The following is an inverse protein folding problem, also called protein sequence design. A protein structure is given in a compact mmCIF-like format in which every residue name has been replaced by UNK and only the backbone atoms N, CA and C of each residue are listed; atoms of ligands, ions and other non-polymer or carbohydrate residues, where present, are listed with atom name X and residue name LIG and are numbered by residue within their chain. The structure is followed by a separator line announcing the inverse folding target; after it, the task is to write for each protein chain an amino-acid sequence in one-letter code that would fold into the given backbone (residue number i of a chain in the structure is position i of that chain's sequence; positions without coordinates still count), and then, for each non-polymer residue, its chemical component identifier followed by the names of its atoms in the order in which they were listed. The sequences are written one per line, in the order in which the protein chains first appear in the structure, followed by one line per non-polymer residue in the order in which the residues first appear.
data_IF_275801860285
#
_entry.id   IF_275801860285
#
_cell.length_a   1.000
_cell.length_b   1.000
_cell.length_c   1.000
_cell.angle_alpha   90.00
_cell.angle_beta   90.00
_cell.angle_gamma   90.00
#
_symmetry.space_group_name_H-M   'P 1'
#
loop_
_entity.id
_entity.type
_entity.pdbx_description
1 polymer ?
#
# COMPACT_ATOMS: atom_id res chain seq x y z
N UNK A 1 3.55 39.59 -24.78
CA UNK A 1 5.37 40.48 -23.76
C UNK A 1 5.96 39.13 -23.94
N UNK A 2 7.52 39.44 -24.19
CA UNK A 2 8.33 38.70 -23.64
C UNK A 2 7.99 39.35 -22.49
N UNK A 3 8.22 37.57 -21.00
CA UNK A 3 8.51 37.99 -19.94
C UNK A 3 9.75 38.41 -19.64
N UNK A 4 9.73 39.74 -18.67
CA UNK A 4 11.24 40.27 -18.71
C UNK A 4 11.36 40.45 -17.28
N UNK A 5 12.21 39.18 -17.00
CA UNK A 5 12.81 37.98 -15.31
C UNK A 5 14.01 39.30 -14.98
N UNK A 6 14.24 40.41 -15.78
CA UNK A 6 15.67 41.45 -15.69
C UNK A 6 15.21 42.72 -15.26
N UNK A 7 13.94 42.88 -15.21
CA UNK A 7 13.57 44.54 -15.06
C UNK A 7 13.41 44.32 -13.46
N UNK A 8 13.92 45.92 -12.92
CA UNK A 8 14.04 46.13 -11.08
C UNK A 8 12.36 46.02 -10.95
N UNK A 9 11.33 45.79 -11.80
CA UNK A 9 9.91 45.74 -11.23
C UNK A 9 9.83 44.39 -10.36
N UNK A 10 10.14 43.25 -11.39
CA UNK A 10 10.50 42.11 -11.21
C UNK A 10 11.01 41.78 -9.64
N UNK A 11 12.19 42.23 -10.19
CA UNK A 11 13.02 41.65 -8.63
C UNK A 11 12.63 42.23 -7.75
N UNK A 12 12.06 43.99 -7.86
CA UNK A 12 11.40 44.28 -6.16
C UNK A 12 10.22 43.57 -6.11
N UNK A 13 9.22 43.04 -6.46
CA UNK A 13 7.89 42.10 -6.47
C UNK A 13 8.19 40.69 -6.01
N UNK A 14 9.85 40.01 -6.79
CA UNK A 14 10.57 39.03 -6.50
C UNK A 14 10.43 38.43 -4.86
N UNK A 15 11.14 39.49 -4.45
CA UNK A 15 11.90 40.03 -3.04
C UNK A 15 10.89 40.66 -2.05
N UNK A 16 9.22 40.88 -2.53
CA UNK A 16 8.87 41.27 -1.48
C UNK A 16 7.60 39.82 -1.07
N UNK A 17 7.55 39.24 -2.21
CA UNK A 17 6.70 38.00 -1.85
C UNK A 17 7.60 37.41 -1.09
N UNK A 18 8.94 36.92 -1.37
CA UNK A 18 9.88 36.28 -0.49
C UNK A 18 9.85 36.59 0.69
N UNK A 19 10.06 37.74 0.91
CA UNK A 19 10.24 38.40 2.11
C UNK A 19 8.68 38.08 2.98
N UNK A 20 7.49 38.33 2.42
CA UNK A 20 6.40 38.01 3.02
C UNK A 20 6.64 36.26 3.89
N UNK A 21 6.92 35.47 2.70
CA UNK A 21 6.88 34.28 3.10
C UNK A 21 7.89 33.61 3.90
N UNK A 22 8.86 34.75 4.34
CA UNK A 22 9.80 34.44 5.39
C UNK A 22 10.86 34.43 5.02
N UNK A 23 11.03 34.39 4.05
CA UNK A 23 12.26 33.62 3.38
C UNK A 23 12.63 32.03 3.70
N UNK A 24 11.44 31.28 3.05
CA UNK A 24 11.36 30.18 3.26
C UNK A 24 10.63 29.60 2.28
N UNK A 25 10.97 28.58 1.55
CA UNK A 25 10.07 27.64 0.87
C UNK A 25 8.58 27.13 1.06
N UNK A 26 7.81 27.69 0.73
CA UNK A 26 6.53 27.13 1.06
C UNK A 26 6.11 25.62 1.13
N UNK A 27 6.61 24.77 0.27
CA UNK A 27 6.52 23.30 -0.06
C UNK A 27 7.48 22.58 1.34
N UNK A 28 8.45 23.04 1.09
CA UNK A 28 9.73 21.99 1.92
C UNK A 28 10.16 22.61 3.41
N UNK A 29 9.73 24.14 3.38
CA UNK A 29 10.77 24.45 4.48
C UNK A 29 11.72 25.56 4.41
N UNK A 30 12.81 25.01 3.28
CA UNK A 30 13.91 25.33 2.96
C UNK A 30 13.88 26.89 2.96
N UNK A 31 15.21 27.28 3.92
CA UNK A 31 15.44 28.64 3.76
C UNK A 31 16.20 29.27 2.93
N UNK A 32 16.68 30.54 2.69
CA UNK A 32 17.44 31.05 1.20
C UNK A 32 18.33 30.65 1.39
N UNK A 33 19.08 30.68 2.75
CA UNK A 33 20.20 30.30 3.15
C UNK A 33 21.07 28.82 2.65
N UNK A 34 19.95 28.04 2.21
CA UNK A 34 20.08 26.80 1.89
C UNK A 34 19.84 26.38 0.00
N UNK A 35 19.64 27.35 -0.19
CA UNK A 35 19.06 26.90 -1.78
C UNK A 35 18.33 28.32 -2.01
N UNK A 36 18.00 28.67 -3.38
CA UNK A 36 17.43 29.82 -4.25
C UNK A 36 16.88 29.72 -4.00
N UNK A 37 16.01 30.54 -3.62
CA UNK A 37 14.51 31.00 -3.54
C UNK A 37 13.59 31.68 -4.43
N UNK A 38 12.32 31.14 -5.33
CA UNK A 38 11.94 31.40 -6.56
C UNK A 38 10.28 32.02 -6.51
N UNK A 39 9.96 32.96 -7.10
CA UNK A 39 8.37 32.96 -7.54
C UNK A 39 7.80 31.98 -8.08
N UNK A 40 6.73 31.30 -7.85
CA UNK A 40 5.99 30.78 -8.71
C UNK A 40 4.67 31.12 -9.02
N UNK A 41 4.22 31.25 -10.00
CA UNK A 41 3.04 31.88 -10.43
C UNK A 41 1.59 30.86 -10.45
N UNK A 42 1.03 30.64 -9.67
CA UNK A 42 0.01 29.30 -9.37
C UNK A 42 -0.77 29.62 -10.65
N UNK A 43 -1.13 30.60 -11.29
CA UNK A 43 -2.01 30.88 -12.64
C UNK A 43 -1.43 32.35 -13.52
N UNK A 44 -1.91 31.72 -14.52
CA UNK A 44 -0.82 32.81 -15.80
C UNK A 44 -2.17 33.28 -16.36
N UNK A 45 -2.05 34.20 -16.23
CA UNK A 45 -3.40 35.39 -17.18
C UNK A 45 -2.77 36.11 -18.30
N UNK A 46 -3.37 36.09 -19.41
CA UNK A 46 -2.77 36.69 -21.10
C UNK A 46 -2.33 38.47 -20.79
N UNK A 47 -1.26 38.28 -21.26
CA UNK A 47 -1.05 40.00 -21.22
C UNK A 47 -0.77 40.85 -19.31
N UNK A 48 -0.61 40.14 -18.95
CA UNK A 48 -0.09 40.47 -17.40
C UNK A 48 1.42 40.46 -17.36
N UNK A 49 1.63 41.43 -16.52
CA UNK A 49 3.60 41.48 -16.22
C UNK A 49 3.45 40.58 -15.58
N UNK A 50 4.64 39.89 -14.62
CA UNK A 50 5.27 39.37 -14.08
C UNK A 50 5.23 39.50 -12.49
N UNK A 51 5.03 41.35 -12.64
CA UNK A 51 4.93 41.97 -11.20
C UNK A 51 3.44 42.30 -11.11
N UNK A 52 2.39 42.32 -12.03
CA UNK A 52 1.07 42.52 -11.56
C UNK A 52 -0.04 42.12 -11.04
N UNK A 53 0.53 40.57 -11.24
CA UNK A 53 0.15 39.28 -10.00
C UNK A 53 -0.40 39.94 -8.81
N UNK A 54 -1.55 39.44 -7.97
CA UNK A 54 -1.40 39.68 -6.87
C UNK A 54 -0.66 38.77 -5.61
N UNK A 55 -0.50 38.46 -4.71
CA UNK A 55 0.20 38.13 -3.67
C UNK A 55 -0.29 36.63 -3.78
N UNK A 56 -1.43 36.59 -3.47
CA UNK A 56 -2.09 35.20 -3.34
C UNK A 56 -1.97 34.31 -4.58
N UNK A 57 -1.52 34.93 -5.93
CA UNK A 57 -0.91 34.56 -6.85
C UNK A 57 0.18 33.75 -7.24
N UNK A 58 0.85 34.28 -6.27
CA UNK A 58 1.80 33.72 -6.23
C UNK A 58 2.56 32.48 -5.11
N UNK A 59 3.83 31.91 -4.90
CA UNK A 59 4.05 31.04 -4.05
C UNK A 59 5.71 31.16 -4.33
N UNK A 60 6.41 30.94 -2.84
CA UNK A 60 8.39 31.04 -2.64
C UNK A 60 8.39 29.59 -3.01
N UNK A 61 9.01 29.43 -3.95
CA UNK A 61 9.45 28.25 -3.77
C UNK A 61 11.01 27.94 -4.08
N UNK A 62 11.52 26.82 -3.31
CA UNK A 62 13.12 26.65 -3.51
C UNK A 62 13.57 26.00 -5.12
N UNK A 63 14.09 26.45 -6.00
CA UNK A 63 14.53 25.92 -7.22
C UNK A 63 13.88 24.26 -7.43
N UNK A 64 14.34 23.06 -6.27
CA UNK A 64 13.52 21.98 -6.44
C UNK A 64 12.13 21.80 -6.75
N UNK A 65 11.82 22.48 -5.75
CA UNK A 65 10.15 22.64 -5.24
C UNK A 65 9.71 23.26 -7.08
N UNK A 66 10.00 24.18 -7.38
CA UNK A 66 9.73 24.85 -8.35
C UNK A 66 9.63 24.06 -9.86
N UNK A 67 10.92 23.19 -9.59
CA UNK A 67 10.98 22.38 -10.99
C UNK A 67 10.04 21.39 -10.82
N UNK A 68 9.64 20.66 -9.97
CA UNK A 68 8.83 19.93 -8.89
C UNK A 68 7.49 20.66 -9.90
N UNK A 69 7.04 21.92 -9.70
CA UNK A 69 5.18 22.39 -9.76
C UNK A 69 5.39 22.33 -11.47
N UNK A 70 6.40 22.66 -12.33
CA UNK A 70 6.41 22.49 -13.72
C UNK A 70 6.67 21.37 -14.44
N UNK A 71 6.89 20.16 -13.51
CA UNK A 71 6.85 18.57 -13.94
C UNK A 71 8.37 18.18 -14.70
N UNK A 72 9.43 19.58 -14.22
CA UNK A 72 10.74 18.74 -14.80
C UNK A 72 11.38 18.07 -14.05
N UNK A 73 11.06 17.53 -12.94
CA UNK A 73 11.87 16.69 -11.84
C UNK A 73 10.47 16.26 -11.60
N UNK A 74 11.16 14.90 -10.73
CA UNK A 74 10.21 14.19 -10.14
C UNK A 74 9.74 14.38 -9.35
N UNK A 75 8.28 14.58 -9.09
CA UNK A 75 7.61 14.88 -7.51
C UNK A 75 8.59 13.87 -6.11
N UNK A 76 8.22 14.37 -4.87
CA UNK A 76 9.00 13.33 -3.81
C UNK A 76 7.62 13.43 -2.56
N UNK A 77 6.50 14.24 -2.98
CA UNK A 77 5.29 13.68 -2.39
C UNK A 77 3.76 14.06 -2.91
N UNK A 78 2.92 14.09 -2.59
CA UNK A 78 1.81 14.35 -3.24
C UNK A 78 1.51 13.10 -3.99
N UNK A 79 1.84 12.42 -4.29
CA UNK A 79 1.62 10.79 -4.70
C UNK A 79 0.31 10.06 -3.98
N UNK A 80 -0.53 9.41 -4.65
CA UNK A 80 -1.81 8.85 -4.53
C UNK A 80 -1.19 7.45 -4.60
N UNK A 81 -1.98 6.68 -3.50
CA UNK A 81 -1.69 5.18 -3.47
C UNK A 81 -3.22 4.39 -4.37
N UNK A 82 -2.78 3.83 -5.38
CA UNK A 82 -3.83 3.66 -6.72
C UNK A 82 -3.97 1.74 -5.79
N UNK A 83 -3.51 0.98 -5.67
CA UNK A 83 -3.54 -0.37 -5.85
C UNK A 83 -1.93 -1.00 -5.39
N UNK A 84 -2.16 -2.44 -5.34
CA UNK A 84 -0.86 -3.40 -5.01
C UNK A 84 -1.47 -4.59 -5.63
N UNK A 85 0.10 -5.16 -5.82
CA UNK A 85 0.09 -6.75 -6.30
C UNK A 85 1.56 -7.36 -5.75
N UNK A 86 0.84 -8.85 -5.64
CA UNK A 86 2.03 -9.76 -5.36
C UNK A 86 2.37 -10.31 -6.42
N UNK A 87 3.66 -10.29 -6.76
CA UNK A 87 4.56 -10.81 -8.18
C UNK A 87 4.80 -12.55 -7.58
N UNK A 88 4.87 -12.92 -6.65
CA UNK A 88 5.08 -14.15 -6.16
C UNK A 88 6.39 -14.34 -5.48
N UNK A 89 7.09 -13.69 -6.88
CA UNK A 89 9.00 -14.19 -6.28
C UNK A 89 9.41 -12.73 -6.83
N UNK A 90 10.58 -12.16 -6.13
CA UNK A 90 11.53 -11.31 -6.09
C UNK A 90 11.79 -10.37 -7.50
N UNK A 91 10.85 -10.24 -8.64
CA UNK A 91 11.15 -10.20 -9.46
C UNK A 91 10.79 -8.71 -10.34
N UNK A 92 10.36 -8.04 -9.48
CA UNK A 92 9.98 -6.75 -9.86
C UNK A 92 11.14 -5.98 -9.41
N UNK A 93 11.16 -4.48 -10.09
CA UNK A 93 12.16 -3.37 -9.99
C UNK A 93 11.15 -2.04 -9.49
N UNK A 94 11.66 -1.39 -8.84
CA UNK A 94 11.01 -0.57 -7.35
C UNK A 94 11.37 1.04 -8.97
N UNK A 95 10.57 1.50 -9.55
CA UNK A 95 11.10 2.90 -10.47
C UNK A 95 11.64 3.84 -9.83
N UNK A 96 11.41 4.49 -8.36
CA UNK A 96 11.94 5.28 -7.66
C UNK A 96 13.20 4.85 -6.94
N UNK A 97 13.64 3.79 -6.75
CA UNK A 97 14.79 3.48 -5.97
C UNK A 97 15.74 2.28 -6.50
N UNK A 98 15.46 1.28 -7.50
CA UNK A 98 16.13 0.48 -8.26
C UNK A 98 15.92 -0.74 -7.78
N UNK A 99 15.29 -0.90 -6.44
CA UNK A 99 15.60 -2.34 -5.31
C UNK A 99 14.83 -3.10 -6.42
N UNK A 100 15.13 -4.32 -6.68
CA UNK A 100 14.11 -5.74 -7.07
C UNK A 100 13.06 -5.84 -5.66
N UNK A 101 11.91 -5.77 -5.78
CA UNK A 101 10.54 -6.16 -4.94
C UNK A 101 9.85 -7.03 -5.53
N UNK A 102 9.47 -7.79 -4.58
CA UNK A 102 8.01 -8.80 -4.90
C UNK A 102 6.67 -8.43 -4.76
N UNK A 103 6.66 -7.31 -3.76
CA UNK A 103 5.23 -6.70 -3.60
C UNK A 103 5.47 -5.09 -4.36
N UNK A 104 4.83 -5.04 -5.32
CA UNK A 104 4.44 -3.91 -5.91
C UNK A 104 3.35 -3.41 -5.60
N UNK A 105 3.22 -1.72 -5.59
CA UNK A 105 2.83 -0.34 -4.50
C UNK A 105 2.61 0.30 -6.42
N UNK A 106 1.18 0.42 -6.73
CA UNK A 106 1.33 1.40 -7.92
C UNK A 106 0.73 2.63 -7.40
N UNK A 107 1.41 3.53 -7.79
CA UNK A 107 1.24 4.88 -7.11
C UNK A 107 1.07 6.08 -8.11
N UNK A 108 0.22 7.37 -7.73
CA UNK A 108 0.06 8.40 -9.32
C UNK A 108 -0.05 9.85 -8.64
N UNK A 109 0.89 10.39 -9.46
CA UNK A 109 0.94 11.85 -9.56
C UNK A 109 0.31 12.55 -10.69
N UNK A 110 -1.00 13.59 -10.47
CA UNK A 110 -1.39 14.57 -11.31
C UNK A 110 -0.32 14.78 -12.71
N UNK A 111 0.72 15.79 -12.25
CA UNK A 111 1.79 16.28 -13.14
C UNK A 111 2.65 15.40 -13.44
N UNK A 112 2.73 13.99 -13.07
CA UNK A 112 4.10 12.88 -13.37
C UNK A 112 3.38 11.34 -14.05
N UNK A 113 2.61 10.96 -13.20
CA UNK A 113 1.91 9.81 -14.11
C UNK A 113 2.17 9.00 -12.89
N UNK A 114 1.73 7.67 -12.93
CA UNK A 114 1.89 6.42 -11.95
C UNK A 114 3.55 5.72 -12.19
N UNK A 115 3.69 5.03 -11.03
CA UNK A 115 4.65 4.07 -10.58
C UNK A 115 4.67 3.13 -9.85
N UNK A 116 5.43 2.01 -10.43
CA UNK A 116 5.12 0.69 -9.37
C UNK A 116 6.48 1.36 -8.58
N UNK A 117 6.13 0.64 -7.17
CA UNK A 117 7.32 1.37 -6.67
C UNK A 117 6.97 -0.35 -4.80
N UNK A 118 8.51 -0.42 -4.16
CA UNK A 118 8.86 -1.05 -3.49
C UNK A 118 7.55 -0.26 -2.06
N UNK A 119 7.56 -1.26 -0.70
CA UNK A 119 6.45 -0.42 0.53
C UNK A 119 7.55 0.69 0.70
N UNK A 120 8.85 0.86 0.92
CA UNK A 120 9.38 1.87 1.72
C UNK A 120 9.07 3.36 0.93
N UNK A 121 9.38 3.18 -0.47
CA UNK A 121 8.88 4.26 -1.47
C UNK A 121 7.50 4.54 -1.39
N UNK A 122 7.11 4.04 -1.14
CA UNK A 122 4.95 3.97 -1.81
C UNK A 122 4.77 4.89 -0.25
N UNK A 123 4.67 4.69 1.09
CA UNK A 123 5.01 5.08 2.43
C UNK A 123 5.35 6.47 2.45
N UNK A 124 6.69 6.63 1.90
CA UNK A 124 7.42 7.59 1.35
C UNK A 124 6.91 8.78 0.42
N UNK A 125 6.50 8.84 -0.44
CA UNK A 125 5.92 9.69 -1.61
C UNK A 125 4.46 9.49 -1.36
N UNK A 126 3.61 8.72 -0.56
CA UNK A 126 2.37 9.21 -0.43
C UNK A 126 2.10 9.82 1.14
N UNK A 127 2.95 9.56 1.48
CA UNK A 127 2.89 10.40 3.17
C UNK A 127 2.01 9.50 4.06
N UNK A 128 1.97 8.04 3.59
CA UNK A 128 1.12 7.53 4.24
C UNK A 128 2.10 5.65 4.76
N UNK A 129 1.03 5.20 5.38
CA UNK A 129 1.27 4.00 5.94
C UNK A 129 0.85 2.18 5.66
N UNK A 130 0.05 2.91 4.07
CA UNK A 130 -0.77 1.47 3.72
C UNK A 130 0.39 0.26 3.44
N UNK A 131 1.14 0.78 2.69
CA UNK A 131 1.84 -0.43 1.99
C UNK A 131 2.39 -1.41 3.31
N UNK A 132 3.01 -0.50 4.33
CA UNK A 132 3.61 -1.14 5.50
C UNK A 132 2.70 -1.79 6.72
N UNK A 133 1.29 -1.04 6.60
CA UNK A 133 0.48 -2.09 7.09
C UNK A 133 -0.01 -3.28 6.25
N UNK A 134 -0.22 -3.33 5.09
CA UNK A 134 -0.52 -4.45 4.26
C UNK A 134 0.83 -5.87 4.42
N UNK A 135 2.05 -4.75 4.60
CA UNK A 135 2.95 -6.05 4.83
C UNK A 135 3.11 -6.54 5.62
N UNK A 136 2.72 -5.90 7.01
CA UNK A 136 2.75 -6.14 7.91
C UNK A 136 1.25 -6.84 8.26
N UNK A 137 0.27 -7.14 7.55
CA UNK A 137 -0.94 -8.23 7.78
C UNK A 137 -0.28 -9.44 6.66
N UNK A 138 0.42 -9.25 5.87
CA UNK A 138 0.97 -10.43 4.90
C UNK A 138 1.85 -11.39 5.87
N UNK A 139 2.61 -10.57 6.66
CA UNK A 139 3.79 -11.39 7.27
C UNK A 139 3.48 -12.08 8.73
N UNK A 140 2.36 -11.37 9.35
CA UNK A 140 1.13 -11.79 10.35
C UNK A 140 0.55 -13.12 9.89
N UNK A 141 -0.14 -13.22 8.82
CA UNK A 141 -0.87 -14.47 8.05
C UNK A 141 0.27 -15.45 7.38
N UNK A 142 1.63 -14.80 6.71
CA UNK A 142 2.53 -16.21 6.51
C UNK A 142 2.60 -17.05 8.16
N UNK A 143 2.86 -15.82 9.18
CA UNK A 143 3.65 -16.62 10.44
C UNK A 143 2.62 -17.68 11.01
N UNK A 144 1.77 -16.92 11.27
CA UNK A 144 0.49 -17.40 11.33
C UNK A 144 0.13 -19.12 10.96
N UNK A 145 0.08 -19.29 9.27
CA UNK A 145 0.44 -20.05 8.79
C UNK A 145 1.27 -20.75 9.07
N UNK A 146 3.30 -20.84 9.27
CA UNK A 146 3.81 -21.20 9.27
C UNK A 146 3.76 -21.80 10.70
N UNK A 147 3.47 -21.71 12.08
CA UNK A 147 2.98 -22.31 13.26
C UNK A 147 1.94 -23.12 13.53
N UNK A 148 1.21 -23.23 12.60
CA UNK A 148 0.03 -24.22 12.31
C UNK A 148 0.52 -25.20 12.02
N UNK A 149 1.29 -25.01 10.38
CA UNK A 149 1.58 -26.24 9.76
C UNK A 149 2.27 -27.00 10.88
N UNK A 150 3.50 -26.37 11.26
CA UNK A 150 4.62 -26.84 12.69
C UNK A 150 4.27 -26.76 13.59
N UNK A 151 2.79 -26.90 14.04
CA UNK A 151 2.21 -27.07 15.50
C UNK A 151 3.24 -28.33 16.22
N UNK A 152 3.14 -28.70 17.29
CA UNK A 152 3.16 -29.38 18.35
C UNK A 152 1.99 -30.28 18.81
N UNK A 153 1.18 -29.38 18.75
CA UNK A 153 -0.54 -29.68 18.77
C UNK A 153 -1.15 -30.30 17.85
N UNK A 154 -0.20 -30.95 16.81
CA UNK A 154 -0.81 -31.76 15.98
C UNK A 154 -0.88 -32.96 16.35
N UNK A 155 -2.03 -34.10 16.56
CA UNK A 155 -2.15 -35.48 16.98
C UNK A 155 -2.01 -36.29 15.57
N UNK A 156 -0.48 -36.57 15.53
CA UNK A 156 -0.52 -37.63 14.37
C UNK A 156 -1.04 -39.28 14.86
N UNK A 157 -1.86 -39.82 13.85
CA UNK A 157 -1.83 -41.61 13.92
C UNK A 157 -1.37 -41.93 12.69
N UNK A 158 -1.22 -43.55 12.56
CA UNK A 158 -1.31 -43.76 11.25
C UNK A 158 -1.40 -43.59 10.07
N UNK A 159 -2.83 -43.30 9.73
CA UNK A 159 -3.13 -43.03 9.06
C UNK A 159 -4.05 -41.60 8.70
N UNK A 160 -3.71 -40.31 9.71
CA UNK A 160 -4.39 -39.28 9.84
C UNK A 160 -4.02 -38.39 10.86
N UNK A 161 -3.52 -36.77 10.40
CA UNK A 161 -3.50 -36.32 11.60
C UNK A 161 -4.73 -35.06 11.99
N UNK A 162 -4.83 -34.60 12.63
CA UNK A 162 -5.74 -34.11 13.83
C UNK A 162 -5.09 -32.37 14.62
N UNK A 163 -5.89 -31.64 14.57
CA UNK A 163 -6.00 -30.10 15.40
C UNK A 163 -7.20 -29.54 15.55
N UNK A 164 -7.20 -29.37 16.67
CA UNK A 164 -8.29 -28.32 17.28
C UNK A 164 -7.56 -26.75 17.09
N UNK A 165 -8.24 -26.00 16.26
CA UNK A 165 -8.45 -24.69 16.38
C UNK A 165 -9.43 -23.78 16.07
N UNK A 166 -9.25 -22.44 17.28
CA UNK A 166 -10.66 -22.14 17.16
C UNK A 166 -12.07 -22.66 17.56
N UNK A 167 -12.75 -22.74 16.87
CA UNK A 167 -14.36 -23.58 17.25
C UNK A 167 -14.09 -24.80 16.10
N UNK A 168 -12.82 -25.37 15.29
CA UNK A 168 -13.67 -25.93 14.40
C UNK A 168 -12.34 -27.09 14.29
N UNK A 169 -12.90 -28.80 14.25
CA UNK A 169 -11.72 -29.71 14.23
C UNK A 169 -11.51 -29.51 12.96
N UNK A 170 -10.31 -29.85 13.11
CA UNK A 170 -9.80 -30.08 11.51
C UNK A 170 -9.25 -31.77 11.64
N UNK A 171 -9.15 -32.72 10.42
CA UNK A 171 -8.68 -33.80 10.20
C UNK A 171 -8.17 -34.19 9.25
N UNK A 172 -6.99 -34.54 8.72
CA UNK A 172 -6.61 -34.96 7.42
C UNK A 172 -6.14 -36.39 7.20
N UNK A 173 -6.97 -36.93 6.37
CA UNK A 173 -7.14 -38.72 6.45
C UNK A 173 -5.61 -38.64 5.54
N UNK A 174 -4.83 -39.33 5.32
CA UNK A 174 -3.85 -39.82 4.42
C UNK A 174 -4.76 -41.55 4.02
N UNK A 175 -4.44 -41.41 2.71
CA UNK A 175 -4.73 -42.41 1.90
C UNK A 175 -3.64 -42.46 0.72
N UNK A 176 -3.44 -43.57 1.09
CA UNK A 176 -1.72 -44.08 -0.52
C UNK A 176 -1.40 -42.77 -0.92
N UNK A 177 -1.62 -42.02 -1.79
CA UNK A 177 -0.76 -41.70 -2.39
C UNK A 177 -1.35 -39.70 -2.30
N UNK A 178 -2.53 -39.89 -1.48
CA UNK A 178 -3.10 -38.50 -1.09
C UNK A 178 -2.78 -38.37 0.12
N UNK A 179 -4.17 -36.88 0.74
CA UNK A 179 -4.53 -36.47 1.75
C UNK A 179 -5.89 -35.90 1.40
N UNK A 180 -6.66 -35.89 2.42
CA UNK A 180 -7.77 -35.47 2.26
C UNK A 180 -8.16 -34.70 3.55
N UNK A 181 -8.02 -33.67 3.42
CA UNK A 181 -8.96 -32.55 4.09
C UNK A 181 -10.18 -32.16 4.71
N UNK A 182 -10.56 -32.40 6.26
CA UNK A 182 -12.34 -32.74 6.34
C UNK A 182 -12.11 -31.65 7.84
N UNK A 183 -13.15 -30.56 8.10
CA UNK A 183 -12.92 -29.46 8.48
C UNK A 183 -14.71 -29.26 8.94
N UNK A 184 -14.46 -29.64 10.63
CA UNK A 184 -16.30 -29.74 11.13
C UNK A 184 -17.08 -30.42 10.13
N UNK A 185 -16.65 -32.09 10.33
CA UNK A 185 -17.53 -32.95 9.65
C UNK A 185 -17.66 -32.65 7.86
N UNK A 186 -16.95 -31.54 7.17
CA UNK A 186 -17.08 -31.24 5.76
C UNK A 186 -15.74 -31.94 5.37
N UNK A 187 -15.80 -32.90 4.48
CA UNK A 187 -14.83 -33.25 3.62
C UNK A 187 -14.93 -33.03 2.53
N UNK A 188 -13.62 -32.41 2.38
CA UNK A 188 -13.03 -31.27 1.13
C UNK A 188 -13.04 -32.25 -0.23
N UNK A 189 -13.23 -31.86 -1.25
CA UNK A 189 -13.32 -32.43 -2.38
C UNK A 189 -11.87 -32.40 -3.12
N UNK A 190 -11.29 -31.77 -2.49
CA UNK A 190 -10.02 -31.46 -2.96
C UNK A 190 -8.57 -32.39 -2.88
N UNK A 191 -7.79 -33.29 -3.68
CA UNK A 191 -7.05 -34.04 -3.02
C UNK A 191 -5.35 -33.40 -2.47
N UNK A 192 -4.75 -33.49 -1.80
CA UNK A 192 -3.45 -32.59 -1.56
C UNK A 192 -2.50 -33.88 -1.46
N UNK A 193 -1.59 -33.52 -2.39
CA UNK A 193 -0.02 -34.62 -2.81
C UNK A 193 1.13 -34.39 -1.74
N UNK A 194 0.62 -34.05 -0.34
CA UNK A 194 0.96 -33.44 0.79
C UNK A 194 0.60 -32.97 1.96
N UNK A 195 1.09 -33.43 2.91
CA UNK A 195 0.19 -32.95 4.31
C UNK A 195 0.63 -31.89 4.62
N UNK A 196 1.27 -31.03 4.34
CA UNK A 196 1.83 -29.50 4.45
C UNK A 196 1.22 -28.92 3.86
N UNK A 197 0.65 -29.12 2.12
CA UNK A 197 -0.35 -28.61 1.08
C UNK A 197 -1.83 -28.48 1.76
N UNK A 198 -2.42 -29.89 2.69
CA UNK A 198 -3.10 -29.80 3.25
C UNK A 198 -3.78 -29.23 4.66
N UNK A 199 -2.25 -28.72 5.18
CA UNK A 199 -2.32 -28.19 6.49
C UNK A 199 -2.48 -26.69 5.92
N UNK A 200 -1.82 -26.09 4.82
CA UNK A 200 -1.64 -24.75 4.44
C UNK A 200 -3.12 -24.52 4.30
N UNK A 201 -4.15 -25.47 3.02
CA UNK A 201 -5.01 -25.30 3.02
C UNK A 201 -6.52 -25.11 3.87
N UNK A 202 -5.79 -25.90 5.03
CA UNK A 202 -7.05 -25.83 6.25
C UNK A 202 -7.04 -24.77 7.10
N UNK A 203 -5.45 -24.36 6.85
CA UNK A 203 -5.52 -22.86 7.90
C UNK A 203 -5.71 -21.45 6.98
N UNK A 204 -6.07 -21.74 6.04
CA UNK A 204 -6.33 -20.77 4.81
C UNK A 204 -7.72 -20.30 5.14
N UNK A 205 -8.41 -21.78 4.48
CA UNK A 205 -10.06 -22.03 4.61
C UNK A 205 -10.65 -21.24 5.89
N UNK A 206 -9.74 -21.48 7.25
CA UNK A 206 -10.59 -21.26 8.68
C UNK A 206 -10.13 -19.79 8.38
N UNK A 207 -8.80 -19.06 8.08
CA UNK A 207 -8.67 -17.68 8.45
C UNK A 207 -9.08 -16.56 7.79
N UNK A 208 -9.17 -17.12 6.43
CA UNK A 208 -9.71 -15.85 5.23
C UNK A 208 -11.64 -16.21 5.62
N UNK A 209 -12.18 -16.49 6.13
CA UNK A 209 -13.50 -17.04 6.71
C UNK A 209 -14.18 -17.82 5.39
N UNK A 210 -14.04 -17.72 4.07
CA UNK A 210 -14.54 -18.86 3.44
C UNK A 210 -14.75 -20.02 3.97
N UNK A 211 -14.27 -20.69 4.70
CA UNK A 211 -15.07 -21.93 5.15
C UNK A 211 -16.88 -21.54 5.78
N UNK A 212 -16.52 -20.75 6.86
CA UNK A 212 -17.88 -19.99 7.28
C UNK A 212 -18.51 -19.76 6.42
N UNK A 213 -18.31 -18.75 5.43
CA UNK A 213 -18.99 -18.78 4.18
C UNK A 213 -19.62 -19.62 3.63
N UNK A 214 -18.94 -20.85 3.09
CA UNK A 214 -19.62 -22.11 2.85
C UNK A 214 -20.56 -22.99 3.54
N UNK A 215 -19.75 -22.93 4.97
CA UNK A 215 -21.27 -23.37 5.94
C UNK A 215 -22.74 -22.79 5.99
N UNK A 216 -22.34 -21.53 5.85
CA UNK A 216 -23.39 -20.51 6.11
C UNK A 216 -24.01 -20.86 4.51
N UNK A 217 -23.65 -21.02 3.04
CA UNK A 217 -24.57 -20.81 2.31
C UNK A 217 -25.34 -22.19 1.70
N UNK A 218 -24.70 -23.41 2.29
CA UNK A 218 -25.14 -24.75 2.72
C UNK A 218 -25.75 -25.09 3.86
N UNK A 219 -26.52 -23.67 4.76
CA UNK A 219 -26.53 -23.98 5.92
C UNK A 219 -26.64 -25.75 6.66
N UNK A 220 -24.97 -26.01 6.67
CA UNK A 220 -24.26 -26.37 8.18
C UNK A 220 -24.47 -25.81 8.77
N UNK A 221 -24.85 -26.64 10.05
CA UNK A 221 -24.17 -26.01 11.40
C UNK A 221 -22.93 -25.74 11.54
N UNK A 222 -22.60 -24.41 12.26
CA UNK A 222 -21.72 -24.14 13.17
C UNK A 222 -21.13 -24.15 14.37
N UNK A 223 -20.13 -24.57 14.64
CA UNK A 223 -20.23 -24.52 16.20
C UNK A 223 -21.08 -24.13 16.93
N UNK A 224 -21.71 -24.65 18.30
CA UNK A 224 -22.86 -23.60 18.83
C UNK A 224 -22.28 -22.32 19.68
N UNK A 225 -20.73 -22.35 19.56
CA UNK A 225 -19.86 -20.98 20.11
C UNK A 225 -20.02 -19.50 18.96
N UNK A 226 -20.62 -19.53 18.18
CA UNK A 226 -19.81 -19.04 17.19
C UNK A 226 -21.72 -18.14 16.54
N UNK A 227 -21.07 -16.95 17.27
CA UNK A 227 -21.92 -15.83 17.18
C UNK A 227 -22.01 -14.88 16.02
N UNK A 228 -22.57 -14.86 14.79
CA UNK A 228 -22.69 -14.28 13.34
C UNK A 228 -22.99 -12.89 13.94
N UNK A 229 -22.50 -12.12 14.07
CA UNK A 229 -22.31 -10.35 14.24
C UNK A 229 -22.58 -10.13 12.82
N UNK A 230 -24.27 -9.80 13.04
CA UNK A 230 -24.84 -8.71 11.31
C UNK A 230 -23.94 -7.67 11.74
N UNK A 231 -23.02 -7.41 10.84
CA UNK A 231 -22.47 -5.80 10.90
C UNK A 231 -21.45 -5.87 9.20
N UNK A 232 -23.15 -5.75 8.38
CA UNK A 232 -22.57 -5.63 6.86
C UNK A 232 -24.02 -5.60 6.44
N UNK A 233 -24.90 -4.77 6.95
CA UNK A 233 -25.59 -3.35 6.15
C UNK A 233 -25.30 -2.16 6.61
N UNK A 234 -25.35 -1.34 6.18
CA UNK A 234 -25.31 0.16 6.54
C UNK A 234 -23.28 0.10 5.80
N UNK A 235 -23.36 0.00 4.17
CA UNK A 235 -22.32 0.80 3.35
C UNK A 235 -23.45 1.21 2.86
#
# INVERSE_FOLDING_TARGET
MKNNYNSEFWKEFRDSIIESDGYKCSICGKESSKTILQVHHTKYIKGRNLWEYASEDCVTLCKSCHAMEHGKIKPNYGWEYIGDEDLGDLIGECDNCGSNIRYVFHIYHEKWGALEVGTLCCDNLTDSQEASNLMESVRRFESRKKNFINSIKWKSSEHFHSIKKNLFEIKIDEIDDYFCLTIHNQKSKKRYSSLELAKSSAFEAIENGKFIEYCLKKNISLPAKFKINNKQKDK
#
